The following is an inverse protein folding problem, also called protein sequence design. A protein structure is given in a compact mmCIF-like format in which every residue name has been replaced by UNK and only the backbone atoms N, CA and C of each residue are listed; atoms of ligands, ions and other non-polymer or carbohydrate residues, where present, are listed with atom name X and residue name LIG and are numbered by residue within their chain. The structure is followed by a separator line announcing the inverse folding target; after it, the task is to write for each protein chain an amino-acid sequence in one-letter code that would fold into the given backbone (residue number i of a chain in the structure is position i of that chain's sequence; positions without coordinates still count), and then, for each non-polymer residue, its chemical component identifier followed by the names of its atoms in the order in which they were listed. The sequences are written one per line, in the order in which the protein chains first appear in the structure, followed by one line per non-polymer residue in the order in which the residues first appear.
data_IF_132576184583
#
_entry.id   IF_132576184583
#
_cell.length_a   1.000
_cell.length_b   1.000
_cell.length_c   1.000
_cell.angle_alpha   90.00
_cell.angle_beta   90.00
_cell.angle_gamma   90.00
#
_symmetry.space_group_name_H-M   'P 1'
#
loop_
_entity.id
_entity.type
_entity.pdbx_description
1 polymer ?
#
# COMPACT_ATOMS: atom_id res chain seq x y z
N UNK A 1 2.80 18.69 10.72
CA UNK A 1 2.56 17.45 9.68
C UNK A 1 4.32 16.68 10.15
N UNK A 2 4.11 15.50 10.75
CA UNK A 2 5.72 14.91 10.26
C UNK A 2 6.11 15.13 9.01
N UNK A 3 7.50 15.46 9.32
CA UNK A 3 8.56 15.97 7.78
C UNK A 3 9.70 14.22 7.64
N UNK A 4 9.38 13.85 6.47
CA UNK A 4 10.09 12.75 6.16
C UNK A 4 11.63 13.13 6.40
N UNK A 5 12.66 11.98 6.93
CA UNK A 5 13.88 12.78 6.59
C UNK A 5 14.35 11.66 5.73
N UNK A 6 15.40 11.81 5.28
CA UNK A 6 16.78 10.88 4.28
C UNK A 6 16.66 9.31 4.93
N UNK A 7 16.24 9.10 6.04
CA UNK A 7 16.25 8.00 6.67
C UNK A 7 14.92 7.05 6.07
N UNK A 8 13.25 7.91 6.78
CA UNK A 8 12.33 7.58 6.05
C UNK A 8 12.30 7.45 4.88
N UNK A 9 12.78 8.28 3.73
CA UNK A 9 12.41 8.19 2.51
C UNK A 9 13.74 6.89 2.25
N UNK A 10 14.34 6.62 2.18
CA UNK A 10 15.41 5.27 1.83
C UNK A 10 14.53 4.40 2.98
N UNK A 11 14.08 3.93 3.78
CA UNK A 11 12.91 2.89 4.38
C UNK A 11 12.20 2.77 3.63
N UNK A 12 11.66 3.49 3.60
CA UNK A 12 10.27 3.38 2.74
C UNK A 12 10.65 2.89 1.22
N UNK A 13 11.47 3.31 0.59
CA UNK A 13 12.00 3.22 -0.95
C UNK A 13 12.14 1.27 -0.45
N UNK A 14 13.64 1.22 0.65
CA UNK A 14 13.68 -0.29 0.60
C UNK A 14 12.58 -1.17 0.99
N UNK A 15 11.85 -0.71 1.43
CA UNK A 15 10.58 -1.79 2.08
C UNK A 15 9.70 -1.78 0.69
N UNK A 16 9.13 -0.95 -0.27
CA UNK A 16 8.74 -0.93 -1.64
C UNK A 16 9.36 -2.03 -2.76
N UNK A 17 11.28 -2.22 -2.61
CA UNK A 17 11.89 -2.66 -3.21
C UNK A 17 11.81 -4.07 -2.70
N UNK A 18 11.84 -4.63 -0.95
CA UNK A 18 11.43 -6.03 -0.75
C UNK A 18 10.06 -6.70 -0.91
N UNK A 19 9.00 -5.61 -0.72
CA UNK A 19 7.17 -5.94 -1.46
C UNK A 19 7.52 -6.30 -2.38
N UNK A 20 8.34 -5.81 -3.51
CA UNK A 20 8.04 -5.52 -5.13
C UNK A 20 8.60 -7.08 -5.53
N UNK A 21 9.95 -7.44 -5.05
CA UNK A 21 10.26 -9.11 -5.37
C UNK A 21 9.66 -10.19 -4.52
N UNK A 22 8.83 -9.51 -3.02
CA UNK A 22 8.11 -10.68 -3.02
C UNK A 22 6.86 -11.22 -3.57
N UNK A 23 6.05 -10.26 -4.36
CA UNK A 23 5.50 -9.97 -4.96
C UNK A 23 5.38 -10.54 -5.97
N UNK A 24 6.74 -10.54 -7.25
CA UNK A 24 6.93 -11.36 -7.87
C UNK A 24 7.34 -12.46 -7.90
N UNK A 25 8.19 -12.76 -6.67
CA UNK A 25 7.87 -14.40 -6.27
C UNK A 25 6.82 -14.97 -6.46
N UNK A 26 5.62 -14.24 -5.64
CA UNK A 26 3.73 -14.90 -5.40
C UNK A 26 3.25 -15.04 -6.90
N UNK A 27 3.64 -14.02 -7.69
CA UNK A 27 3.19 -14.24 -9.13
C UNK A 27 3.72 -15.26 -10.01
N UNK A 28 5.16 -15.71 -10.23
CA UNK A 28 5.88 -16.53 -10.11
C UNK A 28 5.88 -18.32 -9.50
N UNK A 29 5.13 -18.01 -8.60
CA UNK A 29 4.83 -19.21 -8.06
C UNK A 29 5.98 -19.94 -7.50
N UNK A 30 6.83 -19.12 -6.56
CA UNK A 30 8.42 -19.74 -5.42
C UNK A 30 7.69 -19.64 -4.66
N UNK A 31 6.69 -18.57 -4.20
CA UNK A 31 5.98 -18.86 -2.61
C UNK A 31 4.72 -19.23 -2.31
N UNK A 32 3.81 -20.12 -1.92
CA UNK A 32 2.97 -20.10 -1.84
C UNK A 32 1.98 -19.12 -1.01
N UNK A 33 0.49 -19.15 -1.03
CA UNK A 33 -0.15 -18.28 -0.57
C UNK A 33 0.18 -18.27 1.12
N UNK A 34 0.22 -19.28 1.74
CA UNK A 34 0.51 -19.46 3.01
C UNK A 34 2.28 -18.69 3.53
N UNK A 35 2.86 -18.78 3.08
CA UNK A 35 4.40 -18.20 3.10
C UNK A 35 4.29 -16.52 2.88
N UNK A 36 3.29 -16.16 1.44
CA UNK A 36 3.41 -14.62 1.40
C UNK A 36 1.99 -13.94 2.24
N UNK A 37 0.73 -14.57 2.96
CA UNK A 37 -0.03 -14.59 3.66
C UNK A 37 0.53 -13.41 4.50
N UNK A 38 1.94 -13.73 5.62
CA UNK A 38 2.86 -12.63 6.59
C UNK A 38 3.02 -11.68 5.69
N UNK A 39 3.51 -11.35 4.70
CA UNK A 39 3.95 -10.78 3.94
C UNK A 39 3.44 -9.54 3.54
N UNK A 40 2.53 -10.00 2.70
CA UNK A 40 1.44 -9.23 2.36
C UNK A 40 0.79 -8.47 3.71
N UNK A 41 0.26 -9.04 4.30
CA UNK A 41 -0.47 -8.10 5.21
C UNK A 41 0.69 -7.55 6.08
N UNK A 42 2.07 -7.42 6.68
CA UNK A 42 2.95 -6.15 6.83
C UNK A 42 2.88 -5.09 5.80
N UNK A 43 1.97 -5.36 4.53
CA UNK A 43 2.43 -4.13 3.59
C UNK A 43 1.06 -3.59 3.27
N UNK A 44 -0.19 -3.62 4.11
CA UNK A 44 -1.15 -3.37 4.14
C UNK A 44 -2.07 -4.60 3.05
N UNK A 45 -1.96 -5.32 2.89
CA UNK A 45 -2.42 -6.27 2.06
C UNK A 45 -3.33 -7.26 2.75
N UNK A 46 -4.72 -6.88 2.16
CA UNK A 46 -5.67 -8.26 2.02
C UNK A 46 -6.35 -8.49 1.11
N UNK A 47 -6.29 -10.48 1.24
CA UNK A 47 -7.21 -11.06 -0.14
C UNK A 47 -8.72 -11.12 0.73
N UNK A 48 -9.48 -10.34 0.13
CA UNK A 48 -10.93 -10.58 -0.23
C UNK A 48 -11.36 -11.85 -0.89
N UNK A 49 -12.76 -12.72 -1.20
CA UNK A 49 -13.06 -13.45 -1.82
C UNK A 49 -12.59 -13.07 -3.20
N UNK A 50 -13.15 -11.91 -3.85
CA UNK A 50 -12.07 -11.52 -5.49
C UNK A 50 -11.25 -10.91 -5.52
N UNK A 51 -10.52 -10.34 -4.85
CA UNK A 51 -9.93 -8.88 -5.34
C UNK A 51 -8.97 -9.13 -3.89
N UNK A 52 -7.80 -8.02 -3.76
CA UNK A 52 -6.82 -7.84 -3.15
C UNK A 52 -7.61 -6.31 -2.69
N UNK A 53 -7.51 -5.89 -1.36
CA UNK A 53 -7.49 -4.92 -0.82
C UNK A 53 -6.11 -4.09 -0.12
N UNK A 54 -5.84 -2.89 -0.59
CA UNK A 54 -4.70 -1.91 0.01
C UNK A 54 -5.17 -1.23 1.54
N UNK A 55 -4.66 -1.21 2.46
CA UNK A 55 -4.95 0.02 3.10
C UNK A 55 -3.66 0.98 3.15
N UNK A 56 -3.68 2.17 3.18
CA UNK A 56 -3.21 3.00 3.67
C UNK A 56 -3.34 3.90 4.60
N UNK A 57 -1.48 3.81 5.46
CA UNK A 57 -1.94 4.79 6.90
C UNK A 57 -2.10 6.52 6.49
N UNK A 58 -2.72 7.13 7.46
CA UNK A 58 -2.96 8.40 7.11
C UNK A 58 -2.81 8.56 8.82
N UNK A 59 -2.18 9.35 9.72
CA UNK A 59 -1.21 9.14 10.39
C UNK A 59 -2.02 10.30 11.30
N UNK A 60 -2.99 10.36 12.17
CA UNK A 60 -3.79 11.02 12.82
C UNK A 60 -5.09 11.34 12.03
N UNK A 61 -5.42 11.08 10.88
CA UNK A 61 -6.03 11.20 10.01
C UNK A 61 -5.55 12.77 9.11
N UNK A 62 -4.55 12.89 9.54
CA UNK A 62 -3.92 14.34 8.51
C UNK A 62 -3.57 14.09 6.94
N UNK A 63 -3.88 15.19 6.02
CA UNK A 63 -3.40 14.92 4.61
C UNK A 63 -3.12 16.51 4.40
N UNK A 64 -2.45 16.85 3.59
CA UNK A 64 -1.99 17.61 2.99
C UNK A 64 -2.59 17.65 1.20
N UNK A 65 -2.35 18.63 0.85
CA UNK A 65 -2.99 18.58 -0.94
C UNK A 65 -2.47 17.67 -2.04
N UNK A 66 -1.22 17.79 -1.51
CA UNK A 66 -0.22 16.66 -2.60
C UNK A 66 -0.98 14.86 -1.87
N UNK A 67 -0.45 14.47 -1.22
CA UNK A 67 -1.04 13.37 -0.45
C UNK A 67 -2.49 12.84 -0.84
N UNK A 68 -3.37 14.37 -0.85
CA UNK A 68 -4.94 13.47 -1.23
C UNK A 68 -5.37 13.72 -2.70
N UNK A 69 -4.37 14.28 -3.58
CA UNK A 69 -4.34 14.18 -4.91
C UNK A 69 -3.47 12.93 -5.62
N UNK A 70 -2.23 12.54 -4.72
CA UNK A 70 -2.14 11.10 -4.95
C UNK A 70 -2.96 10.19 -4.61
N UNK A 71 -3.79 9.98 -3.90
CA UNK A 71 -4.86 9.01 -3.59
C UNK A 71 -5.83 8.88 -4.62
N UNK A 72 -6.09 10.33 -5.14
CA UNK A 72 -7.17 10.40 -6.05
C UNK A 72 -6.12 9.82 -7.28
N UNK A 73 -5.21 10.04 -7.61
CA UNK A 73 -4.42 9.02 -9.00
C UNK A 73 -5.01 7.64 -8.73
N UNK A 74 -3.91 7.51 -7.38
CA UNK A 74 -4.08 5.48 -6.93
C UNK A 74 -5.78 4.98 -7.12
N UNK A 75 -6.80 5.80 -7.19
CA UNK A 75 -7.78 5.47 -6.90
C UNK A 75 -8.41 5.08 -8.65
N UNK A 76 -7.90 6.18 -9.83
CA UNK A 76 -8.38 6.36 -10.71
C UNK A 76 -7.92 5.11 -11.95
N UNK A 77 -6.33 5.16 -11.24
CA UNK A 77 -5.28 4.54 -12.24
C UNK A 77 -5.19 3.06 -11.98
N UNK A 78 -5.18 2.58 -10.89
CA UNK A 78 -5.39 1.29 -10.20
C UNK A 78 -6.53 0.59 -9.60
N UNK A 79 -7.83 1.32 -9.31
CA UNK A 79 -8.63 0.95 -8.58
C UNK A 79 -10.18 1.38 -9.44
N UNK A 80 -11.18 1.38 -8.84
CA UNK A 80 -12.53 1.94 -9.46
C UNK A 80 -13.02 3.20 -9.75
N UNK A 81 -11.94 4.10 -9.33
CA UNK A 81 -12.07 5.63 -9.41
C UNK A 81 -12.79 6.18 -7.63
N UNK A 82 -12.67 5.02 -7.05
CA UNK A 82 -12.91 5.32 -5.50
C UNK A 82 -12.01 4.98 -4.38
N UNK A 83 -11.83 5.49 -3.16
CA UNK A 83 -11.62 5.17 -2.30
C UNK A 83 -12.23 4.89 -0.94
N UNK A 84 -12.43 4.37 0.35
CA UNK A 84 -13.29 3.89 1.28
C UNK A 84 -12.61 4.67 2.81
N UNK A 85 -12.59 5.42 3.39
CA UNK A 85 -12.11 5.98 4.48
C UNK A 85 -12.39 5.15 5.33
N UNK A 86 -11.56 4.69 6.53
CA UNK A 86 -12.26 3.98 7.74
C UNK A 86 -12.30 4.49 9.06
N UNK A 87 -13.00 4.03 9.87
CA UNK A 87 -12.93 4.69 11.06
C UNK A 87 -11.87 4.56 12.08
N UNK A 88 -10.78 4.05 11.15
CA UNK A 88 -9.52 4.60 12.06
C UNK A 88 -8.67 5.72 11.18
N UNK A 89 -9.55 6.58 10.19
CA UNK A 89 -9.16 7.50 9.51
C UNK A 89 -8.16 7.35 8.34
N UNK A 90 -7.38 5.70 8.49
CA UNK A 90 -7.15 5.51 7.25
C UNK A 90 -7.69 5.47 6.07
N UNK A 91 -7.25 5.12 4.60
CA UNK A 91 -8.14 4.89 3.71
C UNK A 91 -7.76 3.49 2.72
N UNK A 92 -8.70 2.89 1.96
CA UNK A 92 -8.84 1.65 1.45
C UNK A 92 -9.52 1.73 0.05
N UNK A 93 -8.56 0.45 -0.47
CA UNK A 93 -8.61 0.79 -1.96
C UNK A 93 -8.99 -0.74 -2.49
N UNK A 94 -9.67 -1.68 -2.87
CA UNK A 94 -10.34 -2.88 -2.74
C UNK A 94 -10.10 -3.51 -3.95
N UNK A 95 -10.08 -3.05 -5.01
CA UNK A 95 -9.54 -3.46 -6.51
C UNK A 95 -8.18 -3.88 -7.44
N UNK A 96 -6.83 -3.24 -6.42
CA UNK A 96 -5.86 -3.03 -6.93
C UNK A 96 -5.57 -4.64 -7.47
N UNK A 97 -4.61 -4.70 -8.61
CA UNK A 97 -4.36 -6.00 -9.23
C UNK A 97 -2.72 -6.32 -8.12
N UNK A 98 -2.60 -7.95 -7.77
CA UNK A 98 -1.69 -7.78 -6.99
C UNK A 98 -0.07 -7.38 -7.64
N UNK A 99 -0.16 -7.35 -8.71
CA UNK A 99 0.87 -6.91 -9.50
C UNK A 99 1.25 -6.10 -9.62
N UNK A 100 -0.28 -4.66 -9.43
CA UNK A 100 0.07 -3.32 -9.27
C UNK A 100 0.51 -2.75 -7.95
N UNK A 101 0.15 -2.92 -6.81
CA UNK A 101 0.44 -2.45 -5.54
C UNK A 101 1.69 -2.46 -5.34
N UNK A 102 2.66 -2.72 -6.04
CA UNK A 102 4.18 -2.23 -5.60
C UNK A 102 4.32 -0.78 -6.40
N UNK A 103 3.99 -0.77 -7.78
CA UNK A 103 3.60 0.47 -8.44
C UNK A 103 2.68 1.43 -7.39
N UNK A 104 1.62 1.14 -6.71
CA UNK A 104 0.83 1.87 -5.78
C UNK A 104 1.88 2.47 -4.62
N UNK A 105 2.99 1.60 -4.05
CA UNK A 105 3.79 2.00 -3.08
C UNK A 105 4.72 2.81 -3.45
N UNK A 106 5.58 2.75 -4.54
CA UNK A 106 6.29 3.62 -4.74
C UNK A 106 5.50 5.20 -5.25
N UNK A 107 4.34 5.08 -6.35
CA UNK A 107 3.73 5.88 -5.99
C UNK A 107 3.33 7.25 -4.83
N UNK A 108 2.82 6.15 -3.48
CA UNK A 108 2.37 6.66 -2.19
C UNK A 108 3.84 7.30 -1.66
N UNK A 109 4.97 6.54 -1.77
CA UNK A 109 6.37 7.21 -1.21
C UNK A 109 6.94 8.15 -2.06
N UNK A 110 6.37 8.75 -3.00
CA UNK A 110 6.74 10.19 -3.46
C UNK A 110 5.73 10.95 -3.16
N UNK A 111 4.90 10.66 -2.08
CA UNK A 111 4.48 11.97 -1.45
C UNK A 111 4.11 11.64 -0.03
N UNK A 112 5.57 10.54 0.66
CA UNK A 112 5.57 10.64 2.05
C UNK A 112 4.41 9.81 2.94
N UNK A 113 4.00 8.79 2.26
CA UNK A 113 3.16 8.17 2.94
C UNK A 113 3.26 6.30 2.61
N UNK A 114 2.60 5.71 2.93
CA UNK A 114 3.38 3.98 3.24
C UNK A 114 2.00 3.25 3.66
N UNK A 115 1.86 2.14 3.64
CA UNK A 115 1.26 1.13 3.95
C UNK A 115 1.33 0.18 5.30
N UNK A 116 2.40 0.44 5.27
CA UNK A 116 3.75 -0.72 6.22
C UNK A 116 1.94 -0.68 7.70
N UNK A 117 2.15 -2.08 8.24
CA UNK A 117 1.98 -2.59 9.46
C UNK A 117 0.24 -1.97 9.05
N UNK A 118 -0.41 -1.48 8.19
CA UNK A 118 -1.95 -1.26 8.75
C UNK A 118 -3.07 -2.32 8.56
N UNK A 119 -2.21 -3.86 8.52
CA UNK A 119 -2.71 -4.98 8.17
C UNK A 119 -2.27 -5.98 8.89
N UNK A 120 -3.08 -6.97 10.02
CA UNK A 120 -1.68 -8.27 10.10
C UNK A 120 -1.31 -7.75 11.82
N UNK A 121 -0.75 -8.92 12.11
CA UNK A 121 0.05 -8.32 13.24
C UNK A 121 1.63 -8.85 13.00
#
# INVERSE_FOLDING_TARGET
MYRYDEFDHDFVKARVAEFSDQVARRLAGEITEDQFRPLRLMNGVYLQLHAYMLRIAVPYGTLNSKQLRMLGHIARKYDKGYGHFTTRQNIQFNWPALSDIPAILADLASVEMHAIQTSGN
#
